data_IF_477570810272
#
_entry.id   IF_477570810272
#
_cell.length_a   1.000
_cell.length_b   1.000
_cell.length_c   1.000
_cell.angle_alpha   90.00
_cell.angle_beta   90.00
_cell.angle_gamma   90.00
#
_symmetry.space_group_name_H-M   'P 1'
#
loop_
_entity.id
_entity.type
_entity.pdbx_description
1 polymer ?
#
# COMPACT_ATOMS: atom_id res chain seq x y z
N UNK A 1 3.70 9.67 -23.80
CA UNK A 1 4.85 8.70 -23.43
C UNK A 1 4.04 7.26 -23.11
N UNK A 2 4.44 6.60 -23.97
CA UNK A 2 3.80 4.94 -23.91
C UNK A 2 4.43 4.25 -23.02
N UNK A 3 3.39 3.84 -22.12
CA UNK A 3 3.82 3.01 -21.39
C UNK A 3 4.06 1.60 -21.93
N UNK A 4 5.17 0.46 -21.77
CA UNK A 4 4.88 -1.01 -21.87
C UNK A 4 5.23 -1.63 -20.48
N UNK A 5 4.06 -1.92 -20.62
CA UNK A 5 3.24 -2.82 -19.49
C UNK A 5 4.12 -4.51 -18.80
N UNK A 6 4.59 -5.10 -20.07
CA UNK A 6 5.48 -6.05 -20.21
C UNK A 6 6.71 -6.51 -21.18
N UNK A 7 7.53 -5.62 -20.64
CA UNK A 7 8.88 -5.25 -21.54
C UNK A 7 9.68 -6.48 -21.73
N UNK A 8 10.11 -6.75 -22.11
CA UNK A 8 10.95 -8.75 -22.65
C UNK A 8 12.29 -8.59 -22.28
N UNK A 9 13.04 -7.56 -21.94
CA UNK A 9 14.39 -6.77 -22.04
C UNK A 9 14.86 -7.03 -20.71
N UNK A 10 13.83 -7.04 -19.81
CA UNK A 10 14.48 -7.32 -18.44
C UNK A 10 14.11 -5.99 -17.81
N UNK A 11 13.67 -5.15 -18.11
CA UNK A 11 13.74 -3.47 -17.45
C UNK A 11 12.38 -3.54 -16.21
N UNK A 12 11.74 -4.80 -16.38
CA UNK A 12 10.85 -5.17 -15.39
C UNK A 12 11.17 -4.94 -13.55
N UNK A 13 11.08 -4.72 -12.85
CA UNK A 13 11.37 -4.67 -11.46
C UNK A 13 11.04 -5.88 -11.03
N UNK A 14 12.02 -6.76 -10.35
CA UNK A 14 11.63 -7.89 -10.04
C UNK A 14 10.88 -8.13 -8.76
N UNK A 15 9.72 -8.97 -8.90
CA UNK A 15 8.28 -8.91 -8.11
C UNK A 15 8.93 -9.68 -7.03
N UNK A 16 9.83 -10.76 -6.91
CA UNK A 16 10.59 -11.19 -5.54
C UNK A 16 11.50 -10.98 -5.71
N UNK A 17 12.05 -10.28 -4.30
CA UNK A 17 13.45 -10.08 -3.62
C UNK A 17 13.97 -11.04 -2.45
N UNK A 18 15.10 -11.32 -2.53
CA UNK A 18 15.60 -12.36 -1.53
C UNK A 18 15.71 -11.31 -0.59
N UNK A 19 15.23 -11.91 0.67
CA UNK A 19 15.38 -11.17 2.20
C UNK A 19 15.79 -11.85 2.99
N UNK A 20 16.33 -11.84 4.21
CA UNK A 20 16.98 -12.72 5.43
C UNK A 20 15.64 -12.49 6.65
N UNK A 21 15.75 -13.93 7.06
CA UNK A 21 15.26 -13.64 8.41
C UNK A 21 16.01 -13.47 9.77
N UNK A 22 15.28 -14.01 10.60
CA UNK A 22 16.02 -13.26 12.17
C UNK A 22 16.88 -14.52 12.32
N UNK A 23 16.87 -15.65 11.73
CA UNK A 23 17.86 -16.37 11.93
C UNK A 23 19.09 -16.64 10.77
N UNK A 24 18.97 -15.28 9.86
CA UNK A 24 20.24 -15.03 8.92
C UNK A 24 19.73 -16.06 7.75
N UNK A 25 19.06 -16.72 7.25
CA UNK A 25 18.67 -17.39 5.94
C UNK A 25 17.82 -17.04 5.16
N UNK A 26 18.19 -16.68 3.93
CA UNK A 26 17.78 -16.14 2.75
C UNK A 26 16.11 -16.89 2.23
N UNK A 27 14.94 -15.95 2.09
CA UNK A 27 13.69 -16.93 1.87
C UNK A 27 13.12 -15.13 0.78
N UNK A 28 12.86 -15.88 -0.19
CA UNK A 28 11.82 -15.33 -1.16
C UNK A 28 11.12 -14.52 -0.70
N UNK A 29 11.05 -13.08 -0.64
CA UNK A 29 9.35 -12.15 -0.57
C UNK A 29 9.31 -11.10 -1.45
N UNK A 30 8.24 -11.38 -1.49
CA UNK A 30 7.85 -10.10 -2.65
C UNK A 30 7.94 -9.20 -2.40
N UNK A 31 8.80 -8.64 -3.47
CA UNK A 31 9.10 -7.22 -3.60
C UNK A 31 7.87 -5.62 -3.24
N UNK A 32 6.74 -6.45 -4.13
CA UNK A 32 5.36 -5.87 -3.51
C UNK A 32 4.46 -6.74 -2.26
N UNK A 33 3.95 -5.50 -1.85
CA UNK A 33 2.65 -6.16 -0.40
C UNK A 33 1.41 -6.09 -1.33
N UNK A 34 1.24 -6.93 -1.97
CA UNK A 34 0.06 -7.18 -2.74
C UNK A 34 -1.46 -7.30 -1.93
N UNK A 35 -0.98 -7.69 -0.81
CA UNK A 35 -2.79 -7.62 0.39
C UNK A 35 -2.83 -6.53 0.87
N UNK A 36 -1.48 -5.46 1.34
CA UNK A 36 -1.89 -4.34 1.97
C UNK A 36 -2.28 -3.64 0.50
N UNK A 37 -2.45 -3.68 -0.84
CA UNK A 37 -2.82 -3.14 -2.01
C UNK A 37 -4.87 -3.59 -2.18
N UNK A 38 -4.54 -4.65 -2.07
CA UNK A 38 -5.63 -5.31 -2.15
C UNK A 38 -6.53 -4.64 -0.92
N UNK A 39 -6.24 -4.49 0.54
CA UNK A 39 -6.98 -3.71 1.64
C UNK A 39 -7.25 -2.26 1.31
N UNK A 40 -6.02 -2.11 0.65
CA UNK A 40 -6.49 0.02 0.30
C UNK A 40 -7.55 -0.13 -0.57
N UNK A 41 -7.60 -0.92 -1.85
CA UNK A 41 -8.35 -1.00 -2.99
C UNK A 41 -10.16 -1.16 -2.12
N UNK A 42 -9.51 -2.78 -1.37
CA UNK A 42 -11.34 -2.50 -1.01
C UNK A 42 -11.82 -1.37 0.09
N UNK A 43 -11.08 -0.88 0.71
CA UNK A 43 -11.13 0.29 1.52
C UNK A 43 -11.69 1.79 0.68
N UNK A 44 -10.78 2.32 -0.67
CA UNK A 44 -11.40 3.32 -1.50
C UNK A 44 -13.21 2.30 -2.47
N UNK A 45 -13.16 1.01 -2.44
CA UNK A 45 -14.28 0.48 -2.82
C UNK A 45 -15.53 1.27 -2.43
N UNK A 46 -15.26 0.97 -0.99
CA UNK A 46 -16.49 1.95 0.27
C UNK A 46 -17.04 3.17 -0.54
N UNK A 47 -15.97 3.55 -0.84
CA UNK A 47 -16.63 5.37 -1.56
C UNK A 47 -16.38 5.17 -2.76
N UNK A 48 -16.98 4.01 -4.00
CA UNK A 48 -16.42 4.35 -5.03
C UNK A 48 -18.36 4.81 -5.88
N UNK A 49 -19.62 4.69 -4.93
CA UNK A 49 -20.67 5.53 -5.48
C UNK A 49 -20.33 6.95 -5.61
N UNK A 50 -19.61 7.64 -5.01
CA UNK A 50 -19.46 9.07 -4.87
C UNK A 50 -18.26 9.60 -5.74
N UNK A 51 -17.54 9.00 -5.57
CA UNK A 51 -16.05 9.00 -6.31
C UNK A 51 -16.60 8.91 -7.89
N UNK A 52 -17.41 7.93 -8.22
CA UNK A 52 -17.32 8.16 -10.06
C UNK A 52 -18.45 9.34 -10.74
N UNK A 53 -18.93 9.95 -9.44
CA UNK A 53 -19.65 11.44 -10.02
C UNK A 53 -18.96 12.31 -9.92
N UNK A 54 -17.49 12.72 -9.60
CA UNK A 54 -16.96 13.51 -9.33
C UNK A 54 -16.37 13.80 -10.88
N UNK A 55 -15.92 15.18 -11.01
CA UNK A 55 -15.09 15.53 -12.03
C UNK A 55 -13.54 15.07 -11.97
N UNK A 56 -12.88 15.35 -12.68
CA UNK A 56 -11.01 14.60 -12.59
C UNK A 56 -10.79 15.77 -11.57
N UNK A 57 -10.72 16.76 -11.33
CA UNK A 57 -10.35 17.68 -10.51
C UNK A 57 -10.78 17.37 -9.32
N UNK A 58 -12.15 17.16 -8.81
CA UNK A 58 -12.40 17.09 -7.52
C UNK A 58 -12.07 15.65 -6.79
N UNK A 59 -12.27 14.84 -8.24
CA UNK A 59 -11.53 13.17 -7.51
C UNK A 59 -10.20 13.51 -7.27
N UNK A 60 -9.47 13.78 -7.99
CA UNK A 60 -7.95 13.65 -7.63
C UNK A 60 -7.61 14.51 -6.33
N UNK A 61 -8.93 15.75 -6.01
CA UNK A 61 -8.31 16.05 -4.91
C UNK A 61 -8.98 15.90 -3.69
N UNK A 62 -10.10 14.78 -3.53
CA UNK A 62 -10.24 14.06 -2.51
C UNK A 62 -9.98 12.94 -2.60
N UNK A 63 -9.64 11.74 -3.34
CA UNK A 63 -8.07 10.71 -3.21
C UNK A 63 -7.17 11.26 -2.54
N UNK A 64 -6.84 12.45 -2.67
CA UNK A 64 -5.56 12.74 -2.13
C UNK A 64 -5.77 13.70 -0.68
N UNK A 65 -6.89 13.75 -0.12
CA UNK A 65 -7.26 14.22 1.00
C UNK A 65 -8.30 13.03 1.82
N UNK A 66 -8.45 12.08 1.30
CA UNK A 66 -8.47 10.46 2.21
C UNK A 66 -7.51 9.76 2.34
N UNK A 67 -6.79 9.70 1.20
CA UNK A 67 -5.04 9.21 2.07
C UNK A 67 -4.19 9.78 2.60
N UNK A 68 -4.52 10.74 2.76
CA UNK A 68 -3.88 11.55 3.57
C UNK A 68 -4.47 11.77 5.11
N UNK A 69 -5.80 11.48 5.33
CA UNK A 69 -6.31 11.53 6.54
C UNK A 69 -6.21 9.56 6.98
N UNK A 70 -6.45 8.73 6.09
CA UNK A 70 -6.56 7.46 6.26
C UNK A 70 -4.51 6.78 6.49
N UNK A 71 -3.98 7.47 6.19
CA UNK A 71 -2.34 7.60 6.41
C UNK A 71 -2.47 8.11 8.16
N UNK A 72 -2.34 9.26 8.56
CA UNK A 72 -2.07 9.57 9.73
C UNK A 72 -3.07 8.47 10.67
N UNK A 73 -4.73 7.91 10.06
CA UNK A 73 -5.05 7.04 11.92
C UNK A 73 -4.28 5.88 11.49
N UNK A 74 -3.55 5.46 10.33
CA UNK A 74 -3.33 4.14 10.30
C UNK A 74 -1.24 3.92 11.22
N UNK A 75 -0.50 5.71 10.96
CA UNK A 75 0.16 5.61 11.83
C UNK A 75 -0.04 5.83 13.59
N UNK A 76 -0.54 6.51 13.56
CA UNK A 76 -1.45 6.67 15.14
C UNK A 76 -1.84 5.35 15.37
N UNK A 77 -2.91 4.49 14.97
CA UNK A 77 -2.76 3.02 15.42
C UNK A 77 -1.66 2.40 15.94
N UNK A 78 -0.46 2.41 14.60
CA UNK A 78 0.46 1.60 14.81
C UNK A 78 1.59 1.79 15.92
N UNK A 79 1.65 3.12 16.07
CA UNK A 79 2.28 3.83 17.48
C UNK A 79 1.37 3.33 18.86
N UNK A 80 0.33 3.45 18.90
CA UNK A 80 -0.50 3.04 19.71
C UNK A 80 0.15 1.09 20.14
N UNK A 81 -0.23 0.41 19.00
CA UNK A 81 -0.04 -0.75 19.32
C UNK A 81 1.33 -1.09 19.50
N UNK A 82 2.45 -0.66 19.38
CA UNK A 82 3.72 -0.73 19.76
C UNK A 82 3.81 -0.39 20.91
N UNK A 83 3.52 0.62 21.73
CA UNK A 83 3.26 1.23 23.20
C UNK A 83 2.40 0.48 23.62
N UNK A 84 1.30 -0.43 23.31
CA UNK A 84 0.35 -1.66 24.18
C UNK A 84 1.77 -2.97 23.85
N UNK A 85 2.35 -3.38 23.35
CA UNK A 85 3.28 -3.98 23.11
C UNK A 85 4.51 -4.00 24.02
N UNK A 86 5.03 -2.88 24.23
CA UNK A 86 6.02 -2.36 24.97
C UNK A 86 5.55 -2.55 26.84
N UNK A 87 4.27 -2.43 26.36
CA UNK A 87 4.06 -2.41 28.57
C UNK A 87 3.76 -3.40 28.65
N UNK A 88 3.39 -4.74 27.64
CA UNK A 88 2.89 -6.02 27.92
C UNK A 88 4.12 -6.53 28.28
N UNK A 89 5.66 -6.41 28.00
CA UNK A 89 7.04 -7.25 27.93
C UNK A 89 7.40 -6.61 29.20
#
# INVERSE_FOLDING_TARGET
KWCNPAPMDGSQPNLVIIAIDAEGRPYLKRAFNTQVCEQLNAWLGGFAAILKRMTANNFNWMIHVMLYYHTQIVQSKQQRNEEDADEDE
#
